data_IF_283046904187
#
_entry.id   IF_283046904187
#
_cell.length_a   1.000
_cell.length_b   1.000
_cell.length_c   1.000
_cell.angle_alpha   90.00
_cell.angle_beta   90.00
_cell.angle_gamma   90.00
#
_symmetry.space_group_name_H-M   'P 1'
#
loop_
_entity.id
_entity.type
_entity.pdbx_description
1 polymer ?
#
# COMPACT_ATOMS: atom_id res chain seq x y z
N UNK A 1 7.53 -6.20 23.91
CA UNK A 1 7.51 -7.59 22.57
C UNK A 1 7.59 -6.41 21.58
N UNK A 2 8.49 -6.17 20.96
CA UNK A 2 8.59 -5.42 20.03
C UNK A 2 8.54 -6.06 18.81
N UNK A 3 7.29 -6.23 17.86
CA UNK A 3 6.69 -6.59 16.62
C UNK A 3 7.81 -6.42 15.69
N UNK A 4 8.44 -7.74 15.40
CA UNK A 4 9.61 -8.42 14.00
C UNK A 4 9.31 -7.33 12.96
N UNK A 5 9.29 -6.45 12.56
CA UNK A 5 8.69 -5.53 10.68
C UNK A 5 8.63 -6.95 10.12
N UNK A 6 7.13 -7.34 9.34
CA UNK A 6 7.27 -7.72 8.80
C UNK A 6 7.27 -7.09 7.62
N UNK A 7 8.25 -7.26 6.45
CA UNK A 7 8.23 -6.79 5.66
C UNK A 7 7.75 -6.94 4.48
N UNK A 8 7.11 -5.97 3.89
CA UNK A 8 5.59 -5.98 3.05
C UNK A 8 6.38 -6.19 1.50
N UNK A 9 5.38 -7.09 1.37
CA UNK A 9 5.37 -7.71 0.04
C UNK A 9 4.97 -6.59 -0.53
N UNK A 10 5.73 -6.03 -1.64
CA UNK A 10 5.56 -4.65 -2.20
C UNK A 10 4.53 -5.22 -3.10
N UNK A 11 5.26 -6.14 -4.50
CA UNK A 11 4.07 -6.46 -5.10
C UNK A 11 2.47 -7.22 -5.13
N UNK A 12 2.05 -7.91 -3.45
CA UNK A 12 0.98 -8.46 -3.74
C UNK A 12 -0.05 -7.39 -2.87
N UNK A 13 0.87 -6.25 -2.11
CA UNK A 13 0.38 -4.83 -2.01
C UNK A 13 -0.18 -3.92 -2.83
N UNK A 14 0.62 -3.74 -4.00
CA UNK A 14 0.26 -3.32 -5.36
C UNK A 14 -0.76 -4.37 -5.94
N UNK A 15 -0.96 -5.41 -6.33
CA UNK A 15 -2.07 -6.30 -6.88
C UNK A 15 -2.90 -6.08 -5.96
N UNK A 16 -3.13 -5.96 -4.80
CA UNK A 16 -4.38 -5.99 -4.00
C UNK A 16 -5.13 -4.51 -4.06
N UNK A 17 -4.33 -3.46 -4.50
CA UNK A 17 -4.78 -1.75 -4.73
C UNK A 17 -5.65 -1.79 -5.90
N UNK A 18 -4.75 -2.63 -7.30
CA UNK A 18 -5.71 -3.12 -8.34
C UNK A 18 -6.95 -3.15 -8.34
N UNK A 19 -7.08 -4.13 -7.55
CA UNK A 19 -8.37 -5.27 -7.20
C UNK A 19 -9.51 -4.29 -6.57
N UNK A 20 -8.78 -3.16 -5.83
CA UNK A 20 -10.01 -2.55 -4.76
C UNK A 20 -10.10 -1.54 -6.11
N UNK A 21 -9.29 -0.62 -6.84
CA UNK A 21 -9.70 -0.12 -8.14
C UNK A 21 -10.95 -0.70 -8.99
N UNK A 22 -10.50 -1.65 -9.53
CA UNK A 22 -11.28 -2.56 -10.19
C UNK A 22 -12.69 -2.65 -9.99
N UNK A 23 -13.05 -2.63 -8.30
CA UNK A 23 -14.44 -3.09 -7.65
C UNK A 23 -14.82 -1.92 -6.96
N UNK A 24 -14.04 -0.52 -7.01
CA UNK A 24 -14.40 0.86 -7.33
C UNK A 24 -15.35 1.05 -8.21
N UNK A 25 -14.41 0.83 -9.47
CA UNK A 25 -15.19 1.16 -11.16
C UNK A 25 -16.62 0.83 -11.53
N UNK A 26 -16.75 0.09 -10.46
CA UNK A 26 -18.33 -1.04 -10.84
C UNK A 26 -19.61 -0.23 -10.01
N UNK A 27 -20.35 -0.14 -11.04
CA UNK A 27 -21.33 0.70 -10.48
C UNK A 27 -22.55 0.00 -9.68
N UNK A 28 -22.59 -1.14 -9.79
CA UNK A 28 -23.49 -1.47 -8.06
C UNK A 28 -22.67 -1.36 -7.29
N UNK A 29 -21.82 -1.16 -6.26
CA UNK A 29 -21.26 -1.06 -5.47
C UNK A 29 -21.41 -0.26 -4.23
N UNK A 30 -22.36 -0.91 -3.14
CA UNK A 30 -23.07 -0.20 -2.10
C UNK A 30 -22.11 0.74 -1.36
N UNK A 31 -22.80 1.69 -0.72
CA UNK A 31 -21.70 2.77 -0.28
C UNK A 31 -21.02 2.44 0.85
N UNK A 32 -21.55 1.35 1.89
CA UNK A 32 -20.94 0.86 3.01
C UNK A 32 -19.47 0.30 2.42
N UNK A 33 -19.91 -0.95 1.34
CA UNK A 33 -18.38 -1.38 0.43
C UNK A 33 -17.28 -0.41 -0.16
N UNK A 34 -17.99 0.63 -0.57
CA UNK A 34 -17.16 1.24 -1.18
C UNK A 34 -16.00 2.48 -0.19
N UNK A 35 -16.66 2.62 0.86
CA UNK A 35 -16.02 3.12 2.26
C UNK A 35 -15.19 2.16 2.62
N UNK A 36 -15.47 0.89 2.75
CA UNK A 36 -14.10 0.07 3.22
C UNK A 36 -12.61 -0.51 2.05
N UNK A 37 -13.61 -0.04 1.07
CA UNK A 37 -12.23 -0.42 -0.27
C UNK A 37 -11.71 0.76 0.22
N UNK A 38 -12.21 1.98 0.26
CA UNK A 38 -11.78 2.74 -0.23
C UNK A 38 -10.17 3.19 1.63
N UNK A 39 -10.64 3.30 2.38
CA UNK A 39 -9.38 2.73 3.50
C UNK A 39 -8.88 1.99 3.63
N UNK A 40 -9.52 0.62 2.59
CA UNK A 40 -8.04 -0.65 2.83
C UNK A 40 -7.08 -0.05 1.49
N UNK A 41 -7.61 1.24 0.40
CA UNK A 41 -6.79 1.20 -0.42
C UNK A 41 -5.90 2.75 0.37
N UNK A 42 -6.52 3.27 0.54
CA UNK A 42 -5.79 4.21 1.21
C UNK A 42 -4.68 3.95 2.55
N UNK A 43 -4.70 2.74 3.30
CA UNK A 43 -3.57 2.34 3.91
C UNK A 43 -2.41 1.53 3.15
N UNK A 44 -2.96 0.21 2.45
CA UNK A 44 -1.86 0.13 1.22
C UNK A 44 -0.73 0.76 0.62
N UNK A 45 -1.94 2.08 0.35
CA UNK A 45 -0.48 2.99 -0.18
C UNK A 45 0.05 4.15 0.20
N UNK A 46 -0.37 3.94 1.96
CA UNK A 46 0.62 4.66 3.03
C UNK A 46 1.79 3.69 3.26
N UNK A 47 1.16 2.06 2.99
CA UNK A 47 2.28 1.67 3.63
C UNK A 47 3.26 1.22 2.33
N UNK A 48 2.85 1.39 1.22
CA UNK A 48 4.01 1.45 -0.38
C UNK A 48 4.90 2.35 -0.27
N UNK A 49 4.48 3.60 -0.05
CA UNK A 49 5.04 4.86 -0.03
C UNK A 49 6.19 4.71 1.18
N UNK A 50 5.86 4.44 2.18
CA UNK A 50 6.79 4.42 3.39
C UNK A 50 7.90 3.24 2.84
N UNK A 51 7.57 2.05 2.08
CA UNK A 51 8.90 1.20 1.98
C UNK A 51 9.52 1.78 0.53
N UNK A 52 8.64 2.53 -0.15
CA UNK A 52 9.56 3.12 -1.20
C UNK A 52 10.56 4.55 -0.81
N UNK A 53 10.14 5.17 0.20
CA UNK A 53 10.39 6.30 1.10
C UNK A 53 11.78 5.87 1.97
N UNK A 54 11.64 4.85 2.59
CA UNK A 54 12.42 3.59 3.49
C UNK A 54 14.00 3.53 2.15
N UNK A 55 13.52 3.07 1.36
CA UNK A 55 14.43 2.09 0.41
C UNK A 55 15.23 3.12 -0.25
N UNK A 56 14.40 4.52 -0.74
CA UNK A 56 14.92 5.80 -1.36
C UNK A 56 16.40 6.90 -0.53
N UNK A 57 15.67 6.65 1.26
CA UNK A 57 16.97 6.85 2.09
C UNK A 57 18.12 6.13 1.99
N UNK A 58 18.16 4.80 2.16
CA UNK A 58 18.91 3.66 1.87
C UNK A 58 19.89 3.89 1.15
N UNK A 59 19.44 3.95 -0.45
CA UNK A 59 19.90 4.19 -1.51
C UNK A 59 20.66 5.50 -1.73
N UNK A 60 20.11 6.63 -1.19
CA UNK A 60 21.11 7.97 -0.84
C UNK A 60 21.94 8.13 -0.12
N UNK A 61 21.64 7.46 0.95
CA UNK A 61 23.29 7.17 2.04
C UNK A 61 24.20 6.33 1.34
N UNK A 62 23.64 5.15 0.77
CA UNK A 62 25.07 4.21 -0.07
C UNK A 62 25.88 5.43 -0.77
N UNK A 63 25.48 6.36 -1.70
CA UNK A 63 25.81 7.01 -3.13
C UNK A 63 26.27 8.21 -2.27
N UNK A 64 26.25 8.91 -0.87
CA UNK A 64 27.18 9.67 -0.10
C UNK A 64 28.36 9.04 0.47
N UNK A 65 28.69 8.15 0.64
CA UNK A 65 29.96 7.88 1.03
C UNK A 65 31.05 7.18 -0.13
#
# INVERSE_FOLDING_TARGET
MENKNEAIDFEKEEQRLDEILEKLDNKGLKLDESVKLYKEGTEIVKKLKKALNDLKIDVQNEISE
#
